data_IF_792575786480
#
_entry.id   IF_792575786480
#
_cell.length_a   1.000
_cell.length_b   1.000
_cell.length_c   1.000
_cell.angle_alpha   90.00
_cell.angle_beta   90.00
_cell.angle_gamma   90.00
#
_symmetry.space_group_name_H-M   'P 1'
#
loop_
_entity.id
_entity.type
_entity.pdbx_description
1 polymer ?
#
# COMPACT_ATOMS: atom_id res chain seq x y z
N UNK A 1 -12.97 -22.21 -22.45
CA UNK A 1 -12.38 -21.37 -21.06
C UNK A 1 -10.86 -22.33 -20.81
N UNK A 2 -10.02 -21.52 -20.37
CA UNK A 2 -8.70 -21.83 -20.32
C UNK A 2 -8.27 -22.75 -18.75
N UNK A 3 -8.24 -23.78 -18.89
CA UNK A 3 -8.46 -24.23 -17.37
C UNK A 3 -6.49 -24.89 -17.27
N UNK A 4 -5.57 -24.35 -16.29
CA UNK A 4 -4.65 -24.87 -16.27
C UNK A 4 -4.48 -25.71 -14.55
N UNK A 5 -3.89 -27.19 -14.30
CA UNK A 5 -3.76 -27.78 -13.46
C UNK A 5 -2.15 -27.36 -12.64
N UNK A 6 -2.33 -27.10 -11.53
CA UNK A 6 -0.75 -27.08 -11.13
C UNK A 6 -0.90 -28.33 -9.83
N UNK A 7 -0.01 -29.23 -10.57
CA UNK A 7 0.32 -30.56 -9.44
C UNK A 7 1.29 -30.37 -8.47
N UNK A 8 1.12 -31.43 -7.71
CA UNK A 8 2.17 -31.78 -7.04
C UNK A 8 2.84 -30.96 -6.38
N UNK A 9 2.01 -29.88 -5.75
CA UNK A 9 2.45 -28.88 -4.60
C UNK A 9 2.05 -28.92 -3.47
N UNK A 10 3.51 -28.61 -2.67
CA UNK A 10 3.15 -28.06 -0.98
C UNK A 10 2.31 -26.53 -1.38
N UNK A 11 0.88 -26.82 -0.69
CA UNK A 11 -0.07 -25.79 -0.83
C UNK A 11 0.20 -25.27 0.80
N UNK A 12 1.03 -23.65 0.48
CA UNK A 12 0.73 -23.06 1.94
C UNK A 12 -0.71 -21.90 1.65
N UNK A 13 -1.50 -22.04 2.59
CA UNK A 13 -2.41 -20.98 2.12
C UNK A 13 -3.58 -21.27 3.81
N UNK A 14 -3.97 -20.12 4.33
CA UNK A 14 -4.42 -19.90 5.97
C UNK A 14 -4.27 -20.65 6.95
N UNK A 15 -2.83 -20.55 7.22
CA UNK A 15 -2.02 -21.08 7.83
C UNK A 15 -1.58 -22.40 8.18
N UNK A 16 -2.11 -23.07 7.13
CA UNK A 16 -1.54 -24.59 6.78
C UNK A 16 -0.66 -24.76 5.98
N UNK A 17 0.10 -25.84 5.75
CA UNK A 17 0.99 -26.56 4.79
C UNK A 17 -0.07 -27.65 4.71
N UNK A 18 -0.05 -28.15 2.87
CA UNK A 18 -0.19 -29.42 2.17
C UNK A 18 -0.35 -30.13 1.11
N UNK A 19 0.37 -31.22 1.27
CA UNK A 19 -0.09 -32.28 -0.44
C UNK A 19 -1.25 -31.78 -0.87
N UNK A 20 -0.76 -31.05 -2.50
CA UNK A 20 -2.42 -31.30 -2.90
C UNK A 20 -1.80 -30.63 -4.72
N UNK A 21 -2.90 -30.09 -5.10
CA UNK A 21 -3.02 -29.46 -6.72
C UNK A 21 -3.79 -28.48 -6.46
N UNK A 22 -3.88 -27.51 -7.53
CA UNK A 22 -4.55 -26.32 -7.62
C UNK A 22 -5.45 -26.36 -9.19
N UNK A 23 -6.42 -25.96 -9.51
CA UNK A 23 -6.90 -25.98 -10.98
C UNK A 23 -7.39 -24.48 -10.72
N UNK A 24 -7.01 -23.83 -12.04
CA UNK A 24 -7.04 -22.24 -12.30
C UNK A 24 -8.31 -22.27 -13.65
N UNK A 25 -8.91 -21.73 -13.28
CA UNK A 25 -10.11 -21.71 -14.55
C UNK A 25 -10.23 -20.31 -15.03
N UNK A 26 -9.49 -19.93 -16.06
CA UNK A 26 -9.36 -18.30 -16.35
C UNK A 26 -8.60 -18.11 -15.48
N UNK A 27 -8.75 -16.83 -14.59
CA UNK A 27 -8.05 -16.38 -13.70
C UNK A 27 -8.45 -16.24 -12.25
N UNK A 28 -9.66 -17.80 -11.67
CA UNK A 28 -10.12 -17.71 -10.44
C UNK A 28 -9.45 -19.16 -9.94
N UNK A 29 -9.30 -19.49 -8.70
CA UNK A 29 -8.97 -20.89 -8.42
C UNK A 29 -10.47 -21.67 -8.61
N UNK A 30 -10.40 -22.37 -9.22
CA UNK A 30 -11.20 -23.58 -9.17
C UNK A 30 -11.66 -24.43 -8.61
N UNK A 31 -10.42 -25.02 -8.06
CA UNK A 31 -10.91 -26.26 -7.24
C UNK A 31 -9.11 -26.59 -6.49
N UNK A 32 -9.68 -26.77 -5.40
CA UNK A 32 -8.34 -26.90 -4.43
C UNK A 32 -8.41 -28.49 -4.11
N UNK A 33 -7.37 -29.17 -4.42
CA UNK A 33 -7.50 -30.77 -4.63
C UNK A 33 -6.58 -31.19 -3.68
N UNK A 34 -7.06 -32.30 -2.54
CA UNK A 34 -6.08 -33.37 -2.04
C UNK A 34 -4.96 -33.81 -2.94
N UNK A 35 -3.84 -34.71 -2.21
CA UNK A 35 -3.07 -35.19 -2.99
C UNK A 35 -3.51 -36.34 -3.32
N UNK A 36 -3.04 -36.77 -4.86
CA UNK A 36 -3.46 -37.65 -5.63
C UNK A 36 -4.95 -37.37 -6.10
N UNK A 37 -5.33 -36.71 -5.63
CA UNK A 37 -7.14 -36.22 -6.12
C UNK A 37 -6.67 -35.36 -7.80
N UNK A 38 -7.36 -36.24 -8.65
CA UNK A 38 -7.57 -35.29 -10.20
C UNK A 38 -8.61 -34.48 -9.87
N UNK A 39 -8.29 -33.55 -11.35
CA UNK A 39 -9.32 -32.68 -11.91
C UNK A 39 -10.86 -33.23 -11.96
N UNK A 40 -11.90 -32.81 -11.43
CA UNK A 40 -13.15 -33.30 -12.13
C UNK A 40 -13.38 -33.35 -14.11
N UNK A 41 -12.70 -32.22 -14.24
CA UNK A 41 -13.02 -32.07 -15.56
C UNK A 41 -11.48 -31.92 -16.34
N UNK A 42 -10.80 -31.92 -17.64
CA UNK A 42 -10.00 -32.20 -18.41
C UNK A 42 -9.14 -30.98 -18.42
N UNK A 43 -8.24 -30.20 -17.76
CA UNK A 43 -7.04 -28.93 -18.26
C UNK A 43 -6.55 -28.87 -19.76
N UNK A 44 -6.38 -27.96 -19.52
CA UNK A 44 -5.52 -28.19 -21.08
C UNK A 44 -3.92 -27.72 -20.86
N UNK A 45 -3.51 -27.14 -19.79
CA UNK A 45 -2.51 -26.80 -19.29
C UNK A 45 -2.05 -28.12 -18.21
N UNK A 46 -0.85 -28.39 -17.89
CA UNK A 46 -0.33 -29.06 -17.00
C UNK A 46 0.76 -28.61 -16.64
N UNK A 47 1.16 -27.66 -14.80
CA UNK A 47 2.29 -27.30 -14.32
C UNK A 47 2.86 -28.75 -13.37
N UNK A 48 3.82 -29.46 -13.30
CA UNK A 48 4.05 -30.36 -12.19
C UNK A 48 5.03 -29.07 -11.54
N UNK A 49 4.51 -29.18 -10.01
CA UNK A 49 5.50 -28.35 -8.54
C UNK A 49 6.71 -29.07 -8.68
N UNK A 50 6.64 -30.68 -8.95
CA UNK A 50 8.18 -30.73 -8.69
C UNK A 50 8.29 -30.97 -6.95
N UNK A 51 6.81 -30.79 -5.64
CA UNK A 51 6.90 -30.52 -4.60
C UNK A 51 7.69 -29.19 -4.27
N UNK A 52 7.82 -28.05 -5.06
CA UNK A 52 7.72 -27.22 -4.62
C UNK A 52 6.50 -26.41 -3.80
N UNK A 53 6.85 -25.35 -3.01
CA UNK A 53 6.27 -24.84 -2.23
C UNK A 53 4.75 -23.87 -3.80
N UNK A 54 3.70 -23.87 -3.11
CA UNK A 54 2.85 -23.36 -3.50
C UNK A 54 1.85 -22.12 -3.07
N UNK A 55 2.24 -21.14 -2.85
CA UNK A 55 1.73 -19.84 -2.31
C UNK A 55 0.76 -18.84 -3.12
N UNK A 56 -0.05 -17.64 -2.20
CA UNK A 56 -1.52 -16.63 -3.10
C UNK A 56 -0.19 -16.11 -4.10
N UNK A 57 0.20 -15.07 -5.24
CA UNK A 57 0.99 -14.20 -5.40
C UNK A 57 0.93 -13.27 -4.32
N UNK A 58 1.67 -12.51 -3.96
CA UNK A 58 2.16 -11.41 -3.07
C UNK A 58 1.31 -10.19 -3.42
N UNK A 59 0.43 -9.45 -2.60
CA UNK A 59 -0.15 -8.20 -2.56
C UNK A 59 1.03 -7.22 -1.88
N UNK A 60 1.62 -6.47 -2.93
CA UNK A 60 2.64 -5.26 -2.06
C UNK A 60 1.48 -3.99 -1.99
N UNK A 61 1.08 -3.77 -0.80
CA UNK A 61 0.14 -2.29 -0.43
C UNK A 61 0.80 -1.47 -0.44
N UNK A 62 1.83 -1.17 -0.76
CA UNK A 62 2.99 0.03 -0.20
C UNK A 62 3.89 0.03 -1.31
N UNK A 63 3.94 0.75 -2.63
CA UNK A 63 5.01 0.98 -3.56
C UNK A 63 4.93 2.24 -3.98
N UNK A 64 5.70 2.90 -4.73
CA UNK A 64 5.77 4.53 -5.22
C UNK A 64 6.79 4.19 -6.38
N UNK A 65 5.96 3.52 -7.42
CA UNK A 65 6.18 3.38 -8.89
C UNK A 65 6.65 5.08 -9.19
N UNK A 66 6.25 5.64 -9.04
CA UNK A 66 6.70 7.27 -9.53
C UNK A 66 6.23 7.30 -10.78
N UNK A 67 5.41 6.77 -11.25
CA UNK A 67 4.85 7.32 -12.93
C UNK A 67 3.02 7.68 -12.20
N UNK A 68 2.60 8.73 -12.76
CA UNK A 68 3.49 9.88 -13.81
C UNK A 68 4.53 10.59 -13.20
N UNK A 69 5.43 10.99 -13.88
CA UNK A 69 5.92 12.29 -14.07
C UNK A 69 7.31 12.20 -13.36
N UNK A 70 7.39 11.29 -12.58
CA UNK A 70 8.76 10.68 -12.13
C UNK A 70 9.63 9.65 -12.54
N UNK A 71 9.95 9.82 -13.71
CA UNK A 71 9.63 8.22 -14.39
C UNK A 71 11.25 8.37 -14.63
N UNK A 72 11.92 9.04 -14.78
CA UNK A 72 13.50 9.22 -14.47
C UNK A 72 13.90 8.32 -13.50
N UNK A 73 12.95 8.16 -12.88
CA UNK A 73 13.33 6.81 -11.24
C UNK A 73 12.86 5.87 -11.03
N UNK A 74 11.57 5.63 -12.30
CA UNK A 74 11.02 4.25 -12.52
C UNK A 74 9.56 4.87 -13.00
N UNK A 75 9.12 3.73 -13.41
CA UNK A 75 8.03 3.50 -14.23
C UNK A 75 6.63 2.63 -13.85
N UNK A 76 5.33 2.65 -14.26
CA UNK A 76 4.60 1.20 -13.80
C UNK A 76 5.48 0.10 -14.64
N UNK A 77 5.75 -0.14 -15.88
CA UNK A 77 5.81 -0.81 -16.81
C UNK A 77 7.13 -1.67 -16.10
N UNK A 78 8.69 -1.11 -15.91
CA UNK A 78 9.54 -1.52 -15.43
C UNK A 78 9.40 -1.96 -14.09
N UNK A 79 8.79 -1.30 -12.71
CA UNK A 79 8.32 -1.64 -11.83
C UNK A 79 7.25 -2.89 -11.14
N UNK A 80 6.18 -3.22 -12.57
CA UNK A 80 5.61 -4.24 -12.56
C UNK A 80 5.84 -5.31 -13.07
N UNK A 81 7.52 -5.40 -13.38
CA UNK A 81 8.12 -6.01 -14.25
C UNK A 81 8.88 -6.97 -12.95
N UNK A 82 9.57 -5.82 -12.27
CA UNK A 82 10.42 -6.42 -10.90
C UNK A 82 9.48 -6.89 -9.88
N UNK A 83 8.09 -6.43 -9.85
CA UNK A 83 7.33 -7.14 -8.78
C UNK A 83 6.83 -8.60 -9.55
N UNK A 84 6.03 -8.78 -10.86
CA UNK A 84 6.26 -10.42 -11.24
C UNK A 84 7.44 -11.30 -10.85
N UNK A 85 8.70 -10.51 -11.20
CA UNK A 85 10.03 -11.50 -10.76
C UNK A 85 10.10 -12.03 -9.77
N UNK A 86 9.82 -10.79 -8.60
CA UNK A 86 9.82 -11.33 -7.04
C UNK A 86 8.47 -11.94 -6.53
N UNK A 87 7.27 -12.42 -7.66
CA UNK A 87 6.31 -12.86 -7.21
C UNK A 87 5.59 -12.34 -6.48
N UNK A 88 5.09 -10.77 -6.70
CA UNK A 88 3.92 -9.74 -6.53
C UNK A 88 3.48 -9.58 -7.46
N UNK A 89 1.79 -10.17 -7.37
CA UNK A 89 0.99 -10.27 -8.72
C UNK A 89 0.02 -9.03 -8.52
N UNK A 90 0.23 -7.96 -7.36
CA UNK A 90 -0.38 -7.07 -6.97
C UNK A 90 -0.18 -6.22 -6.53
N UNK A 91 -0.25 -4.25 -6.93
CA UNK A 91 0.33 -3.56 -6.08
C UNK A 91 -0.94 -2.99 -5.82
N UNK A 92 -0.64 -2.22 -4.59
CA UNK A 92 -0.78 -0.66 -4.59
C UNK A 92 -0.23 0.82 -4.35
N UNK A 93 0.27 1.47 -5.52
CA UNK A 93 0.60 2.70 -5.18
C UNK A 93 0.31 4.01 -5.02
N UNK A 94 1.54 4.45 -4.12
CA UNK A 94 1.13 5.99 -3.46
C UNK A 94 0.66 7.30 -4.22
N UNK A 95 0.21 7.96 -3.70
CA UNK A 95 -0.50 9.20 -5.15
C UNK A 95 0.25 10.01 -4.92
N UNK A 96 2.01 10.36 -4.57
CA UNK A 96 2.89 11.23 -4.68
C UNK A 96 3.77 11.25 -6.09
N UNK A 97 3.17 11.52 -7.18
CA UNK A 97 3.53 11.27 -8.17
C UNK A 97 3.18 13.38 -8.59
N UNK A 98 3.95 12.97 -9.90
CA UNK A 98 3.75 14.66 -10.65
C UNK A 98 2.77 14.58 -11.59
N UNK A 99 1.47 14.95 -12.06
CA UNK A 99 0.90 15.56 -11.24
C UNK A 99 0.25 14.27 -10.04
N UNK A 100 0.24 14.78 -8.40
CA UNK A 100 -0.75 13.86 -7.33
C UNK A 100 -1.69 13.39 -7.83
N UNK A 101 -1.86 12.39 -7.01
CA UNK A 101 -3.37 11.73 -7.31
C UNK A 101 -4.31 11.90 -6.27
N UNK A 102 -4.58 13.42 -6.61
CA UNK A 102 -5.33 14.15 -5.37
C UNK A 102 -6.64 14.45 -6.09
N UNK A 103 -7.05 14.78 -6.95
CA UNK A 103 -8.16 14.15 -7.57
C UNK A 103 -8.79 13.83 -8.47
N UNK A 104 -10.18 13.93 -8.91
CA UNK A 104 -10.46 12.23 -9.68
C UNK A 104 -9.53 12.18 -10.75
N UNK A 105 -9.65 13.24 -11.62
CA UNK A 105 -8.71 13.34 -13.32
C UNK A 105 -7.96 12.58 -12.83
N UNK A 106 -6.93 13.04 -11.94
CA UNK A 106 -5.38 12.29 -11.80
C UNK A 106 -5.63 11.15 -11.65
N UNK A 107 -6.68 10.64 -10.91
CA UNK A 107 -7.00 9.37 -10.37
C UNK A 107 -7.11 8.14 -11.28
N UNK A 108 -7.97 9.01 -12.42
CA UNK A 108 -8.71 8.17 -13.58
C UNK A 108 -7.56 8.19 -14.44
N UNK A 109 -7.03 9.43 -14.86
CA UNK A 109 -5.79 9.28 -15.67
C UNK A 109 -4.56 8.04 -15.15
N UNK A 110 -4.01 7.94 -14.05
CA UNK A 110 -3.58 6.79 -13.65
C UNK A 110 -3.66 5.78 -13.99
N UNK A 111 -4.89 5.05 -13.29
CA UNK A 111 -5.55 3.83 -13.80
C UNK A 111 -5.53 3.53 -15.59
N UNK A 112 -5.82 4.19 -16.53
CA UNK A 112 -5.84 4.49 -17.79
C UNK A 112 -4.59 4.16 -18.10
N UNK A 113 -3.38 4.75 -17.53
CA UNK A 113 -1.71 4.76 -17.77
C UNK A 113 -1.11 3.28 -17.17
N UNK A 114 -1.49 2.98 -16.70
CA UNK A 114 -1.66 1.49 -15.50
C UNK A 114 -2.07 0.29 -16.58
N UNK A 115 -3.13 1.03 -17.46
CA UNK A 115 -3.92 -0.21 -18.05
C UNK A 115 -3.42 -0.86 -19.25
N UNK A 116 -2.45 0.31 -19.54
CA UNK A 116 -1.27 0.04 -20.82
C UNK A 116 0.05 -0.16 -20.39
N UNK A 117 0.66 -0.41 -19.39
CA UNK A 117 1.98 -0.92 -19.03
C UNK A 117 2.06 -1.68 -17.86
N UNK A 118 1.21 -1.95 -16.73
CA UNK A 118 1.84 -2.99 -15.87
C UNK A 118 0.77 -4.46 -16.61
N UNK A 119 1.94 -5.32 -16.18
CA UNK A 119 1.99 -6.79 -16.05
C UNK A 119 1.38 -8.00 -15.02
N UNK A 120 0.94 -7.36 -14.05
CA UNK A 120 0.41 -7.30 -12.93
C UNK A 120 -0.81 -6.62 -12.22
N UNK A 121 -1.59 -7.11 -11.46
CA UNK A 121 -2.89 -6.03 -10.88
C UNK A 121 -2.50 -4.76 -9.87
N UNK A 122 -3.56 -4.16 -10.30
CA UNK A 122 -2.88 -2.44 -9.58
C UNK A 122 -4.30 -2.22 -8.73
N UNK A 123 -4.10 -1.06 -8.17
CA UNK A 123 -4.71 -0.44 -7.32
C UNK A 123 -4.05 1.37 -6.61
N UNK A 124 -5.12 2.26 -6.85
CA UNK A 124 -4.43 3.56 -6.48
C UNK A 124 -4.61 3.89 -4.98
N UNK A 125 -4.28 4.20 -4.39
CA UNK A 125 -4.28 5.36 -3.32
C UNK A 125 -5.03 6.92 -3.70
N UNK A 126 -5.65 7.40 -3.17
CA UNK A 126 -6.46 8.59 -3.26
C UNK A 126 -5.42 9.43 -2.45
N UNK A 127 -4.81 10.78 -2.47
CA UNK A 127 -3.96 11.64 -1.71
C UNK A 127 -5.05 12.34 -1.03
N UNK A 128 -5.06 12.52 0.25
CA UNK A 128 -5.90 13.40 1.37
C UNK A 128 -5.24 14.48 1.24
N UNK A 129 -5.98 15.77 0.88
CA UNK A 129 -5.49 17.25 1.26
C UNK A 129 -5.81 18.36 2.17
N UNK A 130 -5.52 19.01 2.95
CA UNK A 130 -6.30 20.20 3.37
C UNK A 130 -7.64 20.90 2.70
N UNK A 131 -7.49 19.79 1.70
CA UNK A 131 -8.75 21.21 0.51
C UNK A 131 -9.84 19.82 0.40
N UNK A 132 -9.57 18.49 -0.20
CA UNK A 132 -10.21 17.48 -0.75
C UNK A 132 -11.40 16.51 -0.16
N UNK A 133 -11.15 16.99 1.39
CA UNK A 133 -11.97 15.88 2.48
C UNK A 133 -13.29 15.60 1.98
N UNK A 134 -13.84 16.68 0.81
CA UNK A 134 -15.48 16.55 0.63
C UNK A 134 -15.56 15.55 -1.13
N UNK A 135 -14.79 15.27 -1.58
CA UNK A 135 -14.13 14.44 -2.55
C UNK A 135 -13.79 12.87 -2.19
N UNK A 136 -13.49 12.78 -0.73
CA UNK A 136 -13.91 11.74 -0.37
C UNK A 136 -14.84 10.56 -0.25
N UNK A 137 -16.10 10.66 -0.05
CA UNK A 137 -17.54 10.01 0.02
C UNK A 137 -17.56 9.28 -1.55
N UNK A 138 -16.72 10.35 -2.79
CA UNK A 138 -17.39 10.01 -4.41
C UNK A 138 -16.18 8.88 -4.70
N UNK A 139 -15.47 8.50 -4.23
CA UNK A 139 -14.38 7.41 -4.89
C UNK A 139 -14.93 5.48 -4.87
N UNK A 140 -15.03 5.02 -5.98
CA UNK A 140 -15.36 4.14 -6.29
C UNK A 140 -14.45 2.79 -5.27
N UNK A 141 -14.92 3.06 -4.35
CA UNK A 141 -14.60 1.00 -3.51
C UNK A 141 -14.49 0.34 -3.70
N UNK A 142 -14.69 0.00 -4.95
CA UNK A 142 -14.18 -1.42 -6.01
C UNK A 142 -12.93 -1.35 -6.49
N UNK A 143 -12.68 -0.18 -6.61
CA UNK A 143 -11.16 0.45 -7.80
C UNK A 143 -10.11 0.92 -6.87
N UNK A 144 -10.61 1.78 -6.00
CA UNK A 144 -9.25 2.45 -5.02
C UNK A 144 -9.37 1.96 -3.96
N UNK A 145 -8.24 1.40 -3.81
CA UNK A 145 -7.32 0.58 -2.33
C UNK A 145 -7.62 1.16 -1.38
N UNK A 146 -7.41 2.68 -0.85
CA UNK A 146 -7.40 3.29 -0.17
C UNK A 146 -7.18 5.05 0.09
N UNK A 147 -7.58 5.69 1.46
CA UNK A 147 -6.98 7.25 0.88
C UNK A 147 -5.49 7.08 1.71
N UNK A 148 -4.88 7.81 0.72
CA UNK A 148 -3.53 7.67 1.80
C UNK A 148 -3.35 9.39 2.21
N UNK A 149 -3.11 9.47 3.50
CA UNK A 149 -3.16 10.42 4.88
C UNK A 149 -1.72 10.63 5.00
N UNK A 150 -0.79 11.64 4.75
CA UNK A 150 0.44 12.37 5.32
C UNK A 150 -0.36 13.18 6.47
N UNK A 151 0.41 13.05 7.43
CA UNK A 151 -0.06 13.48 8.67
C UNK A 151 1.53 14.11 9.20
N UNK A 152 2.40 13.80 8.63
CA UNK A 152 3.89 14.49 8.64
C UNK A 152 4.38 14.04 7.40
N UNK A 153 5.60 14.71 7.57
CA UNK A 153 6.96 14.58 6.27
C UNK A 153 6.25 14.43 5.33
N UNK A 154 5.71 14.95 4.34
CA UNK A 154 5.14 14.91 3.29
C UNK A 154 5.82 16.23 2.06
N UNK A 155 5.64 15.68 0.58
CA UNK A 155 5.57 16.23 -0.47
C UNK A 155 4.76 17.04 -1.30
N UNK A 156 5.15 18.27 -1.53
CA UNK A 156 4.08 19.10 -2.16
C UNK A 156 3.03 19.70 -0.84
N UNK A 157 1.48 19.74 -1.97
CA UNK A 157 0.42 20.04 -0.48
C UNK A 157 -0.75 19.12 -0.16
N UNK A 158 0.49 17.71 0.15
CA UNK A 158 -0.67 16.63 1.26
C UNK A 158 0.08 16.03 2.16
N UNK A 159 0.70 17.00 3.14
CA UNK A 159 0.80 17.38 4.24
C UNK A 159 -0.84 17.87 4.68
N UNK A 160 -1.23 17.07 5.70
CA UNK A 160 -2.85 17.06 6.62
C UNK A 160 -2.28 17.51 7.77
N UNK A 161 -2.10 18.94 8.32
CA UNK A 161 -1.95 19.35 9.80
C UNK A 161 -2.86 19.90 10.57
N UNK A 162 -4.35 20.55 9.66
CA UNK A 162 -5.13 20.57 10.07
C UNK A 162 -6.36 19.78 10.78
N UNK A 163 -6.34 20.25 12.11
CA UNK A 163 -6.92 18.88 12.88
C UNK A 163 -8.64 18.96 12.54
N UNK A 164 -9.37 19.63 11.89
CA UNK A 164 -10.37 19.95 11.66
C UNK A 164 -10.69 19.45 10.06
N UNK A 165 -9.60 19.28 8.92
CA UNK A 165 -9.30 18.68 7.68
C UNK A 165 -9.68 17.02 8.08
N UNK A 166 -8.45 16.86 9.47
CA UNK A 166 -8.04 15.16 10.04
C UNK A 166 -9.48 14.85 10.31
N UNK A 167 -10.18 15.46 10.84
CA UNK A 167 -11.39 15.44 12.03
C UNK A 167 -12.55 14.92 10.18
N UNK A 168 -12.58 15.53 9.17
CA UNK A 168 -13.45 15.68 8.23
C UNK A 168 -13.01 14.08 7.16
N UNK A 169 -11.42 14.31 7.43
CA UNK A 169 -10.90 13.44 6.28
C UNK A 169 -11.31 11.48 6.87
N UNK A 170 -10.91 11.56 8.36
CA UNK A 170 -11.38 10.31 8.45
C UNK A 170 -12.98 10.20 8.74
N UNK A 171 -13.60 11.26 8.57
CA UNK A 171 -15.63 11.18 8.74
C UNK A 171 -15.60 10.66 7.42
N UNK A 172 -14.99 11.07 6.61
CA UNK A 172 -15.89 11.12 5.20
C UNK A 172 -14.74 10.22 3.95
N UNK A 173 -13.85 9.27 4.72
CA UNK A 173 -13.13 8.63 3.57
C UNK A 173 -13.97 6.85 3.49
N UNK A 174 -14.43 6.32 4.53
CA UNK A 174 -15.35 5.44 3.91
C UNK A 174 -14.87 3.74 3.54
N UNK A 175 -13.71 4.22 3.37
CA UNK A 175 -12.70 3.14 2.55
C UNK A 175 -11.19 2.98 3.66
N UNK A 176 -10.47 2.16 3.42
CA UNK A 176 -9.32 2.37 4.23
C UNK A 176 -8.44 3.53 3.91
N UNK A 177 -7.80 3.83 5.43
CA UNK A 177 -7.66 5.22 5.67
C UNK A 177 -5.31 4.73 6.10
N UNK A 178 -4.91 4.60 4.65
CA UNK A 178 -3.37 4.51 5.03
C UNK A 178 -2.91 5.80 5.36
N UNK A 179 -2.09 5.81 6.73
CA UNK A 179 -1.34 7.13 7.34
C UNK A 179 -0.27 6.97 7.84
N UNK A 180 0.63 8.09 7.24
CA UNK A 180 2.22 8.12 7.33
C UNK A 180 2.10 9.13 8.68
N UNK A 181 2.52 8.63 9.60
CA UNK A 181 2.73 9.06 10.96
C UNK A 181 3.53 10.00 11.57
N UNK A 182 3.93 11.10 11.61
CA UNK A 182 4.74 11.63 12.24
C UNK A 182 4.59 12.98 12.66
N UNK A 183 4.68 13.54 14.06
CA UNK A 183 4.34 15.23 14.54
C UNK A 183 5.22 15.63 14.20
N UNK A 184 4.76 16.72 13.33
CA UNK A 184 5.67 17.59 12.52
C UNK A 184 6.51 18.91 13.53
N UNK A 185 5.76 19.12 14.28
CA UNK A 185 6.21 19.94 15.09
C UNK A 185 7.02 19.77 16.03
N UNK A 186 6.95 18.52 16.16
CA UNK A 186 8.15 17.82 17.38
C UNK A 186 9.64 17.80 16.25
N UNK A 187 9.46 17.39 15.06
CA UNK A 187 10.30 17.17 14.16
C UNK A 187 11.18 18.57 13.81
N UNK A 188 10.09 19.82 13.79
CA UNK A 188 10.48 20.93 13.26
C UNK A 188 11.22 21.56 14.91
N UNK A 189 11.22 21.67 15.84
CA UNK A 189 11.66 21.46 17.22
C UNK A 189 13.16 20.77 17.23
N UNK A 190 13.35 19.67 16.72
CA UNK A 190 14.28 18.49 17.02
C UNK A 190 15.29 19.24 15.84
N UNK A 191 15.04 19.68 15.27
CA UNK A 191 15.23 20.12 13.41
C UNK A 191 16.30 21.28 14.10
N UNK A 192 15.57 22.31 14.46
CA UNK A 192 16.13 23.42 15.01
C UNK A 192 17.50 23.26 15.79
N UNK A 193 16.81 22.14 17.42
CA UNK A 193 17.94 22.12 18.00
C UNK A 193 19.32 21.83 18.15
N UNK A 194 19.11 20.47 17.06
CA UNK A 194 19.94 20.20 16.34
C UNK A 194 21.14 20.78 15.44
N UNK A 195 19.98 21.68 14.51
CA UNK A 195 21.11 22.43 14.00
C UNK A 195 21.84 23.94 14.61
N UNK A 196 21.28 24.78 15.61
CA UNK A 196 21.76 25.26 17.18
C UNK A 196 23.22 24.42 17.68
N UNK A 197 22.73 23.48 17.58
CA UNK A 197 23.68 22.36 18.55
C UNK A 197 24.83 22.26 17.42
N UNK A 198 24.97 21.79 16.30
CA UNK A 198 25.80 21.17 15.39
C UNK A 198 26.01 21.42 14.09
N UNK A 199 25.31 22.55 13.63
CA UNK A 199 25.44 23.54 12.49
C UNK A 199 24.39 23.13 11.71
N UNK A 200 24.38 23.72 9.83
CA UNK A 200 23.00 23.61 9.48
C UNK A 200 22.89 22.56 9.09
N UNK A 201 24.05 21.38 8.81
CA UNK A 201 24.11 20.26 8.10
C UNK A 201 24.12 19.12 9.17
N UNK A 202 23.44 18.84 10.14
CA UNK A 202 23.88 17.90 11.72
C UNK A 202 24.14 16.51 10.85
N UNK A 203 25.41 15.70 11.62
CA UNK A 203 25.28 13.78 10.91
C UNK A 203 24.21 13.18 10.73
N UNK A 204 24.30 12.50 9.81
CA UNK A 204 22.65 11.60 9.93
C UNK A 204 23.12 10.76 10.98
N UNK A 205 23.87 10.57 11.56
CA UNK A 205 23.58 9.82 12.79
C UNK A 205 22.51 10.65 13.89
N UNK A 206 22.34 11.70 13.49
CA UNK A 206 21.10 12.33 14.65
C UNK A 206 19.90 12.34 13.55
N UNK A 207 19.76 11.75 12.61
CA UNK A 207 18.41 11.55 11.73
C UNK A 207 17.19 10.90 12.97
N UNK A 208 17.65 9.54 13.93
CA UNK A 208 16.61 9.05 14.41
C UNK A 208 15.69 9.35 15.85
N UNK A 209 16.97 10.38 16.20
CA UNK A 209 17.00 11.53 16.76
C UNK A 209 15.92 13.20 16.73
N UNK A 210 16.13 13.59 15.43
CA UNK A 210 15.53 14.63 15.52
C UNK A 210 14.04 14.13 14.71
N UNK A 211 14.17 13.23 14.00
CA UNK A 211 12.69 12.35 13.33
C UNK A 211 12.61 11.21 15.15
N UNK A 212 12.15 11.63 15.68
CA UNK A 212 11.96 10.84 16.97
C UNK A 212 10.98 9.39 17.40
N UNK A 213 11.32 8.46 18.11
CA UNK A 213 9.81 7.42 18.57
C UNK A 213 8.80 8.37 18.69
N UNK A 214 9.32 9.74 19.50
CA UNK A 214 7.53 10.54 20.32
C UNK A 214 6.94 11.12 18.88
N UNK A 215 7.66 11.59 18.12
CA UNK A 215 7.11 12.36 16.94
C UNK A 215 6.29 10.66 16.27
N UNK A 216 6.38 9.90 16.02
CA UNK A 216 5.59 8.62 15.41
C UNK A 216 4.63 8.38 16.26
N UNK A 217 4.90 8.22 17.92
CA UNK A 217 3.86 7.52 19.02
C UNK A 217 3.11 8.74 19.43
N UNK A 218 3.42 9.96 18.65
CA UNK A 218 2.07 10.95 19.41
C UNK A 218 1.02 11.16 18.07
N UNK A 219 1.89 10.89 16.86
CA UNK A 219 0.73 10.97 15.72
C UNK A 219 -0.07 10.04 15.22
N UNK A 220 0.73 9.02 15.56
CA UNK A 220 0.24 7.23 15.29
C UNK A 220 -1.33 7.36 16.55
N UNK A 221 -0.95 7.83 17.77
CA UNK A 221 -1.76 8.06 18.49
C UNK A 221 -3.10 8.61 18.50
N UNK A 222 -3.14 9.96 17.74
CA UNK A 222 -3.88 10.84 17.28
C UNK A 222 -4.75 9.93 15.91
N UNK A 223 -4.00 9.39 15.53
CA UNK A 223 -4.63 8.93 14.61
C UNK A 223 -5.75 7.56 14.53
N UNK A 224 -5.12 7.28 15.41
CA UNK A 224 -6.16 5.77 15.76
C UNK A 224 -7.07 6.27 16.68
N UNK A 225 -6.84 7.75 17.73
CA UNK A 225 -8.44 8.09 18.56
C UNK A 225 -9.50 8.44 17.24
N UNK A 226 -8.97 9.12 16.36
CA UNK A 226 -9.44 9.95 15.03
C UNK A 226 -10.40 8.55 14.62
N UNK A 227 -9.99 7.54 14.08
CA UNK A 227 -10.39 6.17 13.84
C UNK A 227 -11.30 5.99 14.39
N UNK A 228 -10.87 5.52 15.93
CA UNK A 228 -11.92 4.95 17.12
C UNK A 228 -13.68 6.11 16.86
N UNK A 229 -13.16 7.15 17.18
CA UNK A 229 -13.81 8.80 16.68
C UNK A 229 -15.17 8.20 15.82
N UNK A 230 -14.48 7.98 14.74
CA UNK A 230 -15.82 7.90 13.28
C UNK A 230 -15.29 6.47 12.74
N UNK A 231 -15.40 5.41 13.85
CA UNK A 231 -15.50 3.95 13.09
C UNK A 231 -14.87 4.00 11.73
N UNK A 232 -13.54 4.33 11.47
CA UNK A 232 -13.04 4.36 10.28
C UNK A 232 -11.48 3.55 10.05
N UNK A 233 -11.87 2.52 8.98
CA UNK A 233 -10.76 1.70 8.84
C UNK A 233 -9.27 2.46 8.70
N UNK A 234 -8.41 2.44 9.72
CA UNK A 234 -6.98 2.32 9.42
C UNK A 234 -5.85 1.67 9.86
N UNK A 235 -5.22 2.15 8.14
CA UNK A 235 -3.79 1.50 8.58
C UNK A 235 -2.71 2.33 8.80
N UNK A 236 -1.79 2.12 9.55
CA UNK A 236 -0.48 3.00 10.05
C UNK A 236 0.31 1.94 9.60
N UNK A 237 1.03 3.13 8.08
CA UNK A 237 1.87 2.39 7.40
C UNK A 237 3.51 2.45 8.37
N UNK A 238 4.05 1.26 7.73
CA UNK A 238 5.52 1.41 8.04
C UNK A 238 5.94 2.08 9.53
N UNK A 239 5.47 0.98 10.36
CA UNK A 239 5.43 1.74 11.98
C UNK A 239 7.24 0.94 12.15
N UNK A 240 7.80 2.06 12.91
CA UNK A 240 9.65 2.34 12.64
C UNK A 240 9.86 2.46 14.21
N UNK A 241 9.12 2.24 15.27
CA UNK A 241 9.57 2.21 16.86
C UNK A 241 8.16 1.24 17.53
N UNK A 242 9.41 0.72 18.61
CA UNK A 242 8.63 -0.65 19.69
C UNK A 242 7.19 0.15 20.09
N UNK A 243 7.22 1.28 20.80
CA UNK A 243 6.47 2.11 21.56
C UNK A 243 4.82 2.20 20.46
N UNK A 244 5.11 2.40 18.92
CA UNK A 244 3.59 1.82 18.38
C UNK A 244 3.09 0.58 18.23
N UNK A 245 3.13 -0.50 18.77
CA UNK A 245 3.29 -1.38 18.61
C UNK A 245 2.18 -2.26 20.22
N UNK A 246 2.42 -1.07 20.90
CA UNK A 246 1.52 -0.77 22.16
C UNK A 246 0.22 0.00 22.42
N UNK A 247 -0.04 0.14 21.01
CA UNK A 247 -1.03 1.46 20.44
C UNK A 247 -1.83 0.44 20.04
#
# INVERSE_FOLDING_TARGET
>A
MKRTWIKNARIVNEGKIFHGSIVIENEVVAEVLAEETVPAQPCGEIIDAKGYYLIPGVIDDHVHFRDPGLTHKADIHTESTAAAAGGVTSFMDMPNTTPQTTTLEALNAKFADAATKSIVNYSFYFGATNTNADVLPTLDKNRVCGVKLFMGASTGNMLVDRMEVLRKVFANAGILIAAHCEEQSIISANTTAFKEKYGEDPDIKYHPQIRSAEACVYSSSLAIRLAKENNARLHILHISTAQELDL
#
